data_IF_792888329714
#
_entry.id   IF_792888329714
#
_cell.length_a   1.000
_cell.length_b   1.000
_cell.length_c   1.000
_cell.angle_alpha   90.00
_cell.angle_beta   90.00
_cell.angle_gamma   90.00
#
_symmetry.space_group_name_H-M   'P 1'
#
loop_
_entity.id
_entity.type
_entity.pdbx_description
1 polymer ?
#
# COMPACT_ATOMS: atom_id res chain seq x y z
N UNK A 1 -55.12 -36.38 27.72
CA UNK A 1 -55.37 -35.03 26.72
C UNK A 1 -53.45 -34.89 26.83
N UNK A 2 -52.97 -35.30 26.04
CA UNK A 2 -51.51 -35.11 25.47
C UNK A 2 -51.21 -34.11 24.74
N UNK A 3 -50.90 -32.84 25.70
CA UNK A 3 -50.39 -31.61 24.79
C UNK A 3 -48.91 -31.45 24.18
N UNK A 4 -48.97 -31.48 22.81
CA UNK A 4 -47.75 -31.59 21.93
C UNK A 4 -46.72 -30.27 21.89
N UNK A 5 -45.75 -30.16 22.50
CA UNK A 5 -45.18 -29.23 22.83
C UNK A 5 -44.62 -28.87 21.18
N UNK A 6 -45.48 -27.58 20.75
CA UNK A 6 -44.39 -27.47 19.09
C UNK A 6 -43.15 -26.78 19.36
N UNK A 7 -41.84 -27.70 19.11
CA UNK A 7 -40.86 -26.65 19.63
C UNK A 7 -40.74 -25.64 18.13
N UNK A 8 -40.87 -24.15 18.57
CA UNK A 8 -40.80 -23.54 17.29
C UNK A 8 -39.51 -22.84 17.22
N UNK A 9 -38.79 -23.55 15.86
CA UNK A 9 -37.52 -23.67 15.25
C UNK A 9 -37.90 -21.98 15.18
N UNK A 10 -36.31 -21.45 15.97
CA UNK A 10 -36.29 -19.80 16.11
C UNK A 10 -35.89 -20.05 14.16
N UNK A 11 -36.94 -18.47 14.02
CA UNK A 11 -37.12 -18.31 12.34
C UNK A 11 -35.74 -18.16 11.52
N UNK A 12 -35.59 -19.33 10.89
CA UNK A 12 -34.44 -19.79 9.77
C UNK A 12 -34.11 -18.09 9.54
N UNK A 13 -33.30 -17.82 9.70
CA UNK A 13 -32.27 -16.25 9.00
C UNK A 13 -32.78 -15.96 7.86
N UNK A 14 -34.10 -15.17 7.29
CA UNK A 14 -34.49 -14.78 6.36
C UNK A 14 -33.60 -14.84 4.83
N UNK A 15 -34.09 -15.85 3.83
CA UNK A 15 -32.82 -16.03 2.92
C UNK A 15 -32.62 -14.40 2.44
N UNK A 16 -33.77 -13.83 2.33
CA UNK A 16 -33.80 -12.36 1.74
C UNK A 16 -32.63 -11.19 2.65
N UNK A 17 -32.45 -11.49 3.84
CA UNK A 17 -31.45 -10.76 4.80
C UNK A 17 -29.81 -11.43 4.38
N UNK A 18 -29.61 -13.07 4.17
CA UNK A 18 -28.64 -13.38 3.98
C UNK A 18 -28.25 -13.24 2.44
N UNK A 19 -29.34 -12.90 1.84
CA UNK A 19 -28.81 -12.68 0.36
C UNK A 19 -28.26 -10.89 0.17
N UNK A 20 -28.95 -10.30 0.80
CA UNK A 20 -28.38 -8.60 0.96
C UNK A 20 -27.16 -8.67 1.73
N UNK A 21 -27.10 -9.45 2.94
CA UNK A 21 -25.14 -9.12 3.45
C UNK A 21 -24.38 -9.54 2.27
N UNK A 22 -24.72 -10.85 1.87
CA UNK A 22 -23.36 -11.34 0.74
C UNK A 22 -23.46 -10.03 -0.26
N UNK A 23 -24.07 -9.54 -0.86
CA UNK A 23 -24.26 -8.84 -1.73
C UNK A 23 -23.21 -7.42 -1.47
N UNK A 24 -23.86 -7.31 0.02
CA UNK A 24 -23.07 -5.81 0.71
C UNK A 24 -21.49 -6.04 0.77
N UNK A 25 -21.55 -7.50 1.08
CA UNK A 25 -19.66 -8.02 1.84
C UNK A 25 -19.00 -8.38 -0.06
N UNK A 26 -19.54 -8.39 -0.49
CA UNK A 26 -18.90 -8.97 -2.31
C UNK A 26 -18.67 -7.58 -2.61
N UNK A 27 -19.66 -6.13 -2.84
CA UNK A 27 -19.16 -5.19 -3.20
C UNK A 27 -18.35 -4.46 -2.13
N UNK A 28 -18.18 -4.16 -0.43
CA UNK A 28 -17.17 -4.06 -0.18
C UNK A 28 -15.82 -4.83 -0.25
N UNK A 29 -16.03 -6.18 -0.96
CA UNK A 29 -14.68 -6.93 -0.59
C UNK A 29 -13.76 -5.91 -2.51
N UNK A 30 -14.92 -5.83 -3.41
CA UNK A 30 -14.45 -4.91 -4.61
C UNK A 30 -14.11 -4.19 -4.46
N UNK A 31 -14.45 -3.15 -3.51
CA UNK A 31 -14.27 -1.90 -3.30
C UNK A 31 -13.19 -1.56 -2.54
N UNK A 32 -12.95 -2.72 -2.09
CA UNK A 32 -11.08 -2.99 -0.94
C UNK A 32 -10.57 -3.15 -1.77
N UNK A 33 -10.61 -4.10 -2.92
CA UNK A 33 -9.47 -4.30 -4.08
C UNK A 33 -8.89 -3.32 -4.82
N UNK A 34 -9.97 -2.43 -5.07
CA UNK A 34 -10.00 -1.05 -6.16
C UNK A 34 -8.92 -0.09 -5.08
N UNK A 35 -9.60 -0.14 -4.08
CA UNK A 35 -9.06 1.01 -3.16
C UNK A 35 -7.67 0.78 -2.66
N UNK A 36 -7.41 -0.66 -2.54
CA UNK A 36 -5.71 -0.88 -1.85
C UNK A 36 -5.09 -1.93 -3.17
N UNK A 37 -4.14 -0.74 -4.06
CA UNK A 37 -4.04 -2.01 -4.68
C UNK A 37 -2.71 -2.88 -4.27
N UNK A 38 -2.11 -4.11 -4.93
CA UNK A 38 -1.07 -4.70 -4.42
C UNK A 38 0.02 -3.73 -4.15
N UNK A 39 1.00 -3.68 -3.28
CA UNK A 39 1.87 -2.86 -2.79
C UNK A 39 2.58 -3.07 -1.90
N UNK A 40 4.17 -3.07 -1.97
CA UNK A 40 5.61 -2.72 -1.45
C UNK A 40 5.99 -2.05 -0.75
N UNK A 41 6.07 -1.89 0.15
CA UNK A 41 7.42 -0.74 1.18
C UNK A 41 8.41 -1.12 1.46
N UNK A 42 9.53 -0.46 0.91
CA UNK A 42 10.97 -1.14 1.18
C UNK A 42 11.68 0.46 1.87
N UNK A 43 12.22 0.16 3.12
CA UNK A 43 13.27 1.34 3.91
C UNK A 43 14.17 1.51 4.01
N UNK A 44 14.79 2.63 3.99
CA UNK A 44 16.21 2.99 4.29
C UNK A 44 16.06 3.99 5.28
N UNK A 45 17.23 3.33 6.55
CA UNK A 45 17.82 4.79 7.11
C UNK A 45 18.82 5.12 6.47
N UNK A 46 19.38 6.60 6.54
CA UNK A 46 20.29 7.46 6.57
C UNK A 46 21.54 6.97 7.19
N UNK A 47 22.58 7.05 6.64
CA UNK A 47 24.15 7.16 7.37
C UNK A 47 24.20 7.39 8.62
N UNK A 48 23.61 8.29 8.84
CA UNK A 48 24.06 9.03 10.17
C UNK A 48 22.90 8.73 11.40
N UNK A 49 21.59 8.25 11.19
CA UNK A 49 20.29 7.96 11.55
C UNK A 49 19.69 8.64 11.93
N UNK A 50 19.65 10.14 11.28
CA UNK A 50 19.26 11.16 11.30
C UNK A 50 17.52 11.10 10.09
N UNK A 51 17.77 10.30 9.56
CA UNK A 51 16.24 10.28 8.87
C UNK A 51 15.93 9.03 8.23
N UNK A 52 15.10 8.35 8.17
CA UNK A 52 14.21 7.75 7.13
C UNK A 52 13.79 7.80 5.92
N UNK A 53 13.44 6.72 5.06
CA UNK A 53 13.56 7.03 3.31
C UNK A 53 12.57 5.47 3.52
N UNK A 54 11.79 5.66 3.02
CA UNK A 54 10.68 5.08 2.62
C UNK A 54 10.19 4.66 0.84
N UNK A 55 10.70 3.89 0.04
CA UNK A 55 10.20 4.10 -1.16
C UNK A 55 8.51 3.03 -1.44
N UNK A 56 7.41 3.40 -1.82
CA UNK A 56 6.13 2.86 -1.85
C UNK A 56 6.47 2.46 -2.82
N UNK A 57 6.10 1.25 -3.63
CA UNK A 57 5.61 0.30 -4.92
C UNK A 57 4.15 0.13 -4.88
N UNK A 58 3.67 0.06 -6.01
CA UNK A 58 2.22 -0.26 -5.89
C UNK A 58 1.67 -0.11 -7.19
N UNK A 59 0.64 -0.93 -7.68
CA UNK A 59 0.33 -1.96 -9.03
C UNK A 59 -0.88 -1.22 -9.53
N UNK A 60 -1.06 0.13 -9.88
CA UNK A 60 -3.12 0.46 -10.66
C UNK A 60 -3.17 -0.57 -12.03
N UNK A 61 -2.04 -0.84 -12.53
CA UNK A 61 -1.67 -1.58 -13.85
C UNK A 61 -1.04 -3.27 -13.47
N UNK A 62 -1.37 -3.81 -14.68
CA UNK A 62 -1.23 -5.00 -14.43
C UNK A 62 1.00 -4.86 -14.93
N UNK A 63 1.20 -5.39 -13.82
CA UNK A 63 3.39 -5.64 -14.44
C UNK A 63 3.53 -3.92 -14.15
N UNK A 64 3.10 -3.03 -13.80
CA UNK A 64 3.57 -1.88 -13.99
C UNK A 64 3.53 -0.68 -12.81
N UNK A 65 4.89 -0.83 -12.12
CA UNK A 65 4.69 -0.18 -11.06
C UNK A 65 4.71 1.29 -10.79
N UNK A 66 4.22 1.83 -10.51
CA UNK A 66 3.97 3.38 -9.34
C UNK A 66 4.92 3.54 -8.49
N UNK A 67 5.47 4.49 -8.20
CA UNK A 67 6.50 4.42 -7.18
C UNK A 67 5.90 5.90 -6.33
N UNK A 68 6.30 6.02 -5.24
CA UNK A 68 6.33 6.95 -4.24
C UNK A 68 7.59 7.46 -3.01
N UNK A 69 7.88 7.86 -2.90
CA UNK A 69 9.67 8.09 -2.04
C UNK A 69 8.56 9.04 -1.28
N UNK A 70 9.49 8.74 0.30
CA UNK A 70 8.93 9.62 1.53
C UNK A 70 10.02 9.66 2.12
N UNK A 71 10.28 10.83 2.72
CA UNK A 71 11.25 10.65 3.96
C UNK A 71 10.42 11.65 5.23
N UNK A 72 11.19 11.06 6.92
CA UNK A 72 11.52 11.86 7.26
C UNK A 72 12.30 11.82 8.43
N UNK A 73 12.35 12.79 9.68
CA UNK A 73 13.25 12.55 10.48
C UNK A 73 12.94 11.55 11.29
N UNK A 74 14.49 10.77 11.74
CA UNK A 74 14.45 10.02 12.89
C UNK A 74 13.48 10.37 13.90
N UNK A 75 13.02 9.00 14.54
CA UNK A 75 11.77 9.50 15.75
C UNK A 75 10.76 9.71 15.05
N UNK A 76 9.92 10.27 14.04
CA UNK A 76 8.77 11.02 13.69
C UNK A 76 7.83 10.29 13.17
N UNK A 77 6.46 10.25 13.53
CA UNK A 77 5.29 9.71 12.34
C UNK A 77 4.64 9.99 11.29
N UNK A 78 5.30 11.47 10.97
CA UNK A 78 4.79 11.82 9.86
C UNK A 78 5.93 11.84 8.68
N UNK A 79 5.47 11.35 7.42
CA UNK A 79 5.98 10.83 6.03
C UNK A 79 5.69 12.03 5.76
N UNK A 80 6.92 12.94 5.08
CA UNK A 80 6.78 14.28 4.14
C UNK A 80 7.09 13.43 2.56
N UNK A 81 5.93 13.26 1.82
CA UNK A 81 6.19 12.79 0.06
C UNK A 81 7.60 13.50 -0.21
N UNK A 82 8.07 13.27 -0.91
CA UNK A 82 9.24 13.85 -1.73
C UNK A 82 9.34 13.67 -3.29
N UNK A 83 8.53 12.33 -3.97
CA UNK A 83 8.69 12.28 -5.48
C UNK A 83 7.48 11.55 -5.24
N UNK A 84 6.31 11.61 -6.66
CA UNK A 84 5.22 10.40 -7.16
C UNK A 84 5.96 10.23 -8.99
N UNK A 85 6.50 8.84 -8.97
CA UNK A 85 6.23 8.27 -10.43
C UNK A 85 5.01 7.23 -10.81
N UNK A 86 4.44 7.49 -11.47
CA UNK A 86 3.48 7.46 -12.01
C UNK A 86 3.42 6.48 -12.81
N UNK A 87 2.73 5.16 -13.08
CA UNK A 87 3.02 3.83 -13.83
C UNK A 87 3.66 3.76 -15.36
N UNK A 88 3.18 4.73 -16.30
CA UNK A 88 3.21 4.61 -17.33
C UNK A 88 4.87 5.02 -17.86
N UNK A 89 5.39 5.54 -17.20
CA UNK A 89 6.86 5.85 -17.11
C UNK A 89 7.85 4.88 -16.94
N UNK A 90 7.28 3.28 -16.18
CA UNK A 90 8.50 2.40 -15.80
C UNK A 90 8.09 1.00 -16.89
N UNK A 91 8.38 1.20 -18.09
CA UNK A 91 8.28 0.15 -18.78
C UNK A 91 9.91 -0.27 -19.72
N UNK A 92 10.57 -1.36 -19.18
CA UNK A 92 9.66 -2.75 -18.54
C UNK A 92 9.37 -2.92 -17.11
N UNK A 93 9.11 -2.36 -16.43
CA UNK A 93 9.08 -2.62 -14.82
C UNK A 93 10.55 -2.86 -14.05
N UNK A 94 11.36 -1.75 -14.45
CA UNK A 94 12.59 -1.82 -13.77
C UNK A 94 12.55 -1.96 -12.17
N UNK A 95 13.67 -2.58 -11.61
CA UNK A 95 14.26 -2.32 -10.11
C UNK A 95 14.22 -1.18 -9.22
N UNK A 96 13.79 -1.10 -8.85
CA UNK A 96 13.86 0.36 -8.11
C UNK A 96 14.18 0.03 -6.40
N UNK A 97 15.12 1.24 -6.14
CA UNK A 97 15.46 0.66 -5.28
C UNK A 97 16.45 2.32 -4.55
N UNK A 98 15.98 2.77 -2.83
CA UNK A 98 16.65 3.81 -2.49
C UNK A 98 18.41 3.85 -2.42
N UNK A 99 19.04 5.21 -2.54
CA UNK A 99 20.28 5.14 -1.99
C UNK A 99 20.87 6.61 -1.75
N UNK A 100 21.29 6.25 -0.11
CA UNK A 100 21.85 7.44 0.72
C UNK A 100 23.20 7.72 0.18
N UNK A 101 23.58 8.82 0.07
CA UNK A 101 24.69 9.27 0.13
C UNK A 101 25.37 9.27 1.53
N UNK A 102 26.85 8.93 1.41
CA UNK A 102 27.70 8.72 2.55
C UNK A 102 27.65 9.43 3.77
N UNK A 103 27.31 10.70 3.04
CA UNK A 103 27.19 11.37 4.25
C UNK A 103 25.60 12.29 4.85
N UNK A 104 24.98 11.38 4.07
CA UNK A 104 23.29 10.91 5.03
C UNK A 104 22.57 12.71 3.97
N UNK A 105 23.57 13.65 3.14
CA UNK A 105 22.72 14.53 2.89
C UNK A 105 21.90 14.60 1.07
N UNK A 106 21.64 13.46 1.02
CA UNK A 106 21.38 13.26 -0.27
C UNK A 106 20.77 11.52 -0.66
N UNK A 107 19.77 11.88 -1.16
CA UNK A 107 18.87 10.58 -1.46
C UNK A 107 18.51 10.45 -2.52
N UNK A 108 19.17 9.06 -3.67
CA UNK A 108 18.67 8.77 -5.04
C UNK A 108 17.91 8.09 -4.78
N UNK A 109 16.92 8.04 -6.18
CA UNK A 109 16.24 7.50 -6.48
C UNK A 109 17.19 6.21 -7.92
N UNK A 110 17.74 4.75 -7.48
CA UNK A 110 17.99 4.50 -8.23
C UNK A 110 16.94 3.02 -9.26
N UNK A 111 16.82 3.26 -10.31
CA UNK A 111 16.62 2.16 -11.35
C UNK A 111 17.78 1.74 -12.15
N UNK A 112 17.60 0.18 -11.94
CA UNK A 112 18.61 -0.36 -12.53
C UNK A 112 19.98 0.14 -11.80
N UNK A 113 20.39 -0.08 -11.00
CA UNK A 113 21.37 1.17 -10.27
C UNK A 113 21.74 2.43 -10.99
N UNK A 114 20.91 2.97 -11.74
CA UNK A 114 21.24 4.72 -12.21
C UNK A 114 20.10 5.04 -11.56
N UNK A 115 20.84 6.84 -10.92
CA UNK A 115 19.83 7.23 -10.86
C UNK A 115 19.29 8.32 -11.41
N UNK A 116 17.71 8.21 -11.51
CA UNK A 116 16.70 9.16 -12.37
C UNK A 116 16.11 10.40 -11.43
N UNK A 117 16.21 10.66 -10.11
CA UNK A 117 15.92 11.69 -8.96
C UNK A 117 16.92 11.59 -8.16
N UNK A 118 16.75 12.44 -7.43
CA UNK A 118 17.66 12.69 -6.60
C UNK A 118 16.93 13.97 -4.91
N UNK A 119 16.81 13.96 -3.84
CA UNK A 119 17.09 15.14 -3.11
C UNK A 119 17.84 15.37 -1.91
N UNK A 120 18.18 16.71 -1.90
CA UNK A 120 19.05 16.91 -0.50
C UNK A 120 18.16 17.01 0.39
N UNK A 121 18.65 16.43 1.34
CA UNK A 121 17.95 16.24 2.36
C UNK A 121 18.57 17.64 4.06
N UNK A 122 18.19 18.63 4.22
CA UNK A 122 18.67 19.85 5.61
C UNK A 122 18.52 19.46 6.83
#
# INVERSE_FOLDING_TARGET
MSKRNQHILPPLLNRSIIRKIGITCFMAFIAFRILTPPQKNLFQDAPNGSQQARLKIFYYTQDIPSYKIYTRPNGTLLWKNQLYLPAYTNTPNPTATLKWSHDSQRLDLLINQTSIWHTTTF
#
